data_IF_679590436046
#
_entry.id   IF_679590436046
#
_cell.length_a   1.000
_cell.length_b   1.000
_cell.length_c   1.000
_cell.angle_alpha   90.00
_cell.angle_beta   90.00
_cell.angle_gamma   90.00
#
_symmetry.space_group_name_H-M   'P 1'
#
loop_
_entity.id
_entity.type
_entity.pdbx_description
1 polymer ?
#
# COMPACT_ATOMS: atom_id res chain seq x y z
N UNK A 1 8.78 6.25 -28.97
CA UNK A 1 8.91 4.85 -27.94
C UNK A 1 9.22 5.99 -26.71
N UNK A 2 8.34 5.94 -25.67
CA UNK A 2 9.00 5.96 -24.37
C UNK A 2 9.97 4.95 -23.78
N UNK A 3 11.33 5.13 -23.03
CA UNK A 3 12.16 4.27 -22.42
C UNK A 3 11.70 3.16 -21.66
N UNK A 4 11.14 1.83 -22.00
CA UNK A 4 11.17 1.10 -20.78
C UNK A 4 11.94 0.72 -20.01
N UNK A 5 13.17 1.33 -20.03
CA UNK A 5 13.89 1.65 -18.92
C UNK A 5 14.18 1.87 -17.79
N UNK A 6 13.46 3.13 -17.96
CA UNK A 6 13.20 4.30 -17.20
C UNK A 6 12.21 4.04 -15.55
N UNK A 7 12.17 3.23 -15.67
CA UNK A 7 11.09 3.36 -14.06
C UNK A 7 11.20 1.42 -13.77
N UNK A 8 12.36 0.73 -13.36
CA UNK A 8 12.93 -0.57 -12.35
C UNK A 8 12.53 0.14 -11.42
N UNK A 9 11.67 0.57 -10.58
CA UNK A 9 11.79 1.43 -9.09
C UNK A 9 11.34 -0.24 -8.62
N UNK A 10 12.98 -0.58 -8.10
CA UNK A 10 12.94 -1.58 -7.00
C UNK A 10 12.32 -1.85 -5.84
N UNK A 11 11.64 -0.41 -5.69
CA UNK A 11 10.79 -0.17 -4.79
C UNK A 11 9.50 0.60 -5.01
N UNK A 12 8.40 -0.09 -4.50
CA UNK A 12 7.13 1.13 -4.71
C UNK A 12 6.47 1.17 -3.92
N UNK A 13 6.33 2.87 -3.34
CA UNK A 13 5.46 3.25 -2.11
C UNK A 13 4.17 3.75 -1.98
N UNK A 14 3.12 3.47 -1.50
CA UNK A 14 1.65 4.10 -1.67
C UNK A 14 1.17 4.04 -0.33
N UNK A 15 0.78 5.18 -0.22
CA UNK A 15 -0.04 5.75 1.08
C UNK A 15 -1.62 5.79 0.58
N UNK A 16 -2.32 5.29 1.52
CA UNK A 16 -3.85 5.40 1.55
C UNK A 16 -4.22 6.56 2.95
N UNK A 17 -4.93 7.72 2.48
CA UNK A 17 -4.58 8.23 4.13
C UNK A 17 -6.29 8.93 4.15
N UNK A 18 -6.81 9.25 5.10
CA UNK A 18 -7.97 9.75 4.77
C UNK A 18 -9.11 9.21 6.33
N UNK A 19 -10.63 8.99 6.24
CA UNK A 19 -11.13 9.20 7.66
C UNK A 19 -11.06 7.88 7.67
N UNK A 20 -11.40 7.00 8.68
CA UNK A 20 -11.73 5.73 9.31
C UNK A 20 -13.57 5.43 8.71
N UNK A 21 -13.22 4.05 8.38
CA UNK A 21 -14.88 3.39 7.74
C UNK A 21 -15.31 3.60 6.13
N UNK A 22 -13.67 4.33 5.41
CA UNK A 22 -13.81 4.61 4.07
C UNK A 22 -13.36 3.56 3.55
N UNK A 23 -12.66 2.08 3.83
CA UNK A 23 -12.13 1.09 3.38
C UNK A 23 -10.48 1.37 3.24
N UNK A 24 -9.57 2.40 3.82
CA UNK A 24 -8.71 2.43 3.14
C UNK A 24 -7.38 1.61 3.87
N UNK A 25 -7.62 0.98 4.76
CA UNK A 25 -6.74 -0.18 5.43
C UNK A 25 -7.51 -1.25 4.71
N UNK A 26 -8.44 -1.37 4.36
CA UNK A 26 -8.86 -2.72 3.21
C UNK A 26 -8.64 -2.70 2.16
N UNK A 27 -8.47 -1.45 1.12
CA UNK A 27 -7.73 -1.69 0.48
C UNK A 27 -6.22 -1.40 0.34
N UNK A 28 -5.64 -1.50 1.04
CA UNK A 28 -4.05 -1.62 1.35
C UNK A 28 -3.94 -2.85 1.70
N UNK A 29 -4.17 -3.70 2.14
CA UNK A 29 -4.69 -5.22 2.19
C UNK A 29 -4.83 -5.91 1.03
N UNK A 30 -6.03 -5.87 0.20
CA UNK A 30 -6.14 -6.12 -1.27
C UNK A 30 -4.80 -6.05 -1.95
N UNK A 31 -4.52 -5.06 -1.89
CA UNK A 31 -3.01 -4.12 -2.97
C UNK A 31 -1.70 -4.68 -2.37
N UNK A 32 -1.67 -5.11 -0.98
CA UNK A 32 -0.59 -6.01 -0.66
C UNK A 32 -1.05 -7.34 -1.00
N UNK A 33 -2.08 -8.53 -0.63
CA UNK A 33 -2.05 -9.30 -0.88
C UNK A 33 -1.93 -9.67 -2.43
N UNK A 34 -2.83 -9.14 -3.19
CA UNK A 34 -2.33 -8.75 -4.88
C UNK A 34 -0.58 -8.66 -5.11
N UNK A 35 -0.03 -7.71 -4.81
CA UNK A 35 1.48 -8.29 -4.63
C UNK A 35 2.36 -9.39 -4.09
N UNK A 36 1.89 -9.56 -3.07
CA UNK A 36 2.02 -11.22 -2.70
C UNK A 36 1.88 -11.98 -3.91
N UNK A 37 0.87 -12.51 -3.93
CA UNK A 37 0.33 -13.27 -5.11
C UNK A 37 0.93 -13.85 -6.60
N UNK A 38 1.50 -12.13 -6.81
CA UNK A 38 2.70 -11.76 -8.07
C UNK A 38 4.05 -11.97 -7.66
N UNK A 39 4.05 -12.65 -6.40
CA UNK A 39 5.57 -13.20 -5.46
C UNK A 39 6.46 -12.15 -5.59
N UNK A 40 5.70 -11.00 -5.16
CA UNK A 40 7.00 -9.66 -4.86
C UNK A 40 7.18 -9.70 -3.20
N UNK A 41 8.00 -8.84 -2.97
CA UNK A 41 7.64 -8.56 -1.50
C UNK A 41 7.10 -7.26 -0.91
N UNK A 42 6.63 -7.84 -0.12
CA UNK A 42 5.42 -6.75 0.31
C UNK A 42 5.20 -6.13 1.98
N UNK A 43 5.00 -5.34 2.06
CA UNK A 43 4.80 -4.58 3.65
C UNK A 43 3.05 -4.10 3.73
N UNK A 44 2.83 -3.96 4.26
CA UNK A 44 1.63 -3.41 5.24
C UNK A 44 1.56 -2.41 6.47
N UNK A 45 1.42 -1.51 6.59
CA UNK A 45 1.29 -0.63 7.64
C UNK A 45 0.38 0.25 8.33
N UNK A 46 -0.66 -0.13 9.16
CA UNK A 46 -1.35 1.12 9.21
C UNK A 46 -1.40 1.62 10.15
N UNK A 47 -2.08 2.44 10.50
CA UNK A 47 -2.57 3.75 11.54
C UNK A 47 -3.79 4.36 11.50
N UNK A 48 -4.21 4.09 13.08
CA UNK A 48 -5.74 4.67 13.22
C UNK A 48 -5.50 5.78 14.16
N UNK A 49 -6.35 6.35 14.61
CA UNK A 49 -6.79 7.26 15.59
C UNK A 49 -6.92 6.51 16.49
N UNK A 50 -7.43 6.68 18.16
CA UNK A 50 -8.56 6.11 18.74
C UNK A 50 -9.61 6.15 18.83
N UNK A 51 -9.84 7.02 17.62
CA UNK A 51 -11.40 7.09 16.89
C UNK A 51 -11.80 5.27 16.03
N UNK A 52 -12.78 4.91 16.85
CA UNK A 52 -13.08 3.88 15.80
C UNK A 52 -14.25 3.96 14.38
N UNK A 53 -14.30 5.26 14.36
CA UNK A 53 -15.35 5.47 13.09
C UNK A 53 -14.87 7.02 12.99
N UNK A 54 -14.53 7.36 12.00
CA UNK A 54 -14.22 8.83 11.34
C UNK A 54 -13.02 9.28 11.97
N UNK A 55 -12.15 9.02 12.82
CA UNK A 55 -10.60 9.69 13.34
C UNK A 55 -9.95 9.32 12.03
N UNK A 56 -8.74 10.20 12.04
CA UNK A 56 -7.78 9.85 10.90
C UNK A 56 -7.20 8.06 10.78
N UNK A 57 -7.12 7.99 9.18
CA UNK A 57 -6.57 6.56 9.10
C UNK A 57 -5.74 6.79 8.40
N UNK A 58 -4.81 5.90 7.94
CA UNK A 58 -3.83 5.94 7.40
C UNK A 58 -3.18 3.92 7.04
N UNK A 59 -3.11 3.78 5.93
CA UNK A 59 -2.49 2.49 5.47
C UNK A 59 -1.24 2.72 4.56
N UNK A 60 -0.33 2.50 4.70
CA UNK A 60 0.90 2.51 3.42
C UNK A 60 1.65 1.11 2.96
N UNK A 61 1.91 0.80 2.07
CA UNK A 61 2.00 -0.64 1.27
C UNK A 61 3.33 -0.49 0.26
N UNK A 62 4.00 -1.11 0.62
CA UNK A 62 5.43 -0.89 0.55
C UNK A 62 5.62 -2.49 -0.50
N UNK A 63 6.12 -1.73 -2.13
CA UNK A 63 5.86 -3.38 -2.52
C UNK A 63 7.89 -3.04 -3.38
N UNK A 64 9.00 -4.20 -3.22
CA UNK A 64 9.61 -4.33 -3.46
C UNK A 64 9.75 -5.63 -4.87
N UNK A 65 11.12 -5.37 -5.77
CA UNK A 65 11.18 -6.81 -6.59
C UNK A 65 11.52 -8.06 -5.49
N UNK A 66 11.45 -9.52 -5.79
CA UNK A 66 11.83 -10.42 -5.18
C UNK A 66 13.03 -10.75 -4.89
N UNK A 67 13.91 -9.67 -5.02
CA UNK A 67 15.56 -9.54 -4.09
C UNK A 67 15.91 -8.73 -2.81
#
# INVERSE_FOLDING_TARGET
>A
MINSQLITLKRFEIRLAGKGGQGLIKSGLILAEAAALEGKNVVQVQSYGPEARGGASRSDVIIGDTE
#
